data_IF_934240543990
#
_entry.id   IF_934240543990
#
_cell.length_a   1.000
_cell.length_b   1.000
_cell.length_c   1.000
_cell.angle_alpha   90.00
_cell.angle_beta   90.00
_cell.angle_gamma   90.00
#
_symmetry.space_group_name_H-M   'P 1'
#
loop_
_entity.id
_entity.type
_entity.pdbx_description
1 polymer ?
#
# COMPACT_ATOMS: atom_id res chain seq x y z
N UNK A 1 -39.03 -1.07 -38.95
CA UNK A 1 -37.98 -1.53 -38.79
C UNK A 1 -37.43 -1.10 -37.44
N UNK A 2 -37.58 -1.94 -36.72
CA UNK A 2 -37.35 -2.12 -34.89
C UNK A 2 -35.61 -2.05 -35.15
N UNK A 3 -34.86 -1.19 -34.62
CA UNK A 3 -33.25 -1.67 -34.17
C UNK A 3 -33.42 -2.16 -33.29
N UNK A 4 -32.39 -3.43 -32.57
CA UNK A 4 -32.47 -4.00 -31.92
C UNK A 4 -30.67 -3.39 -31.41
N UNK A 5 -30.42 -2.88 -30.68
CA UNK A 5 -29.07 -2.36 -30.08
C UNK A 5 -28.66 -3.89 -29.47
N UNK A 6 -27.46 -4.10 -29.66
CA UNK A 6 -25.84 -4.94 -28.94
C UNK A 6 -26.58 -5.30 -27.35
N UNK A 7 -26.53 -5.83 -26.84
CA UNK A 7 -26.32 -5.41 -25.35
C UNK A 7 -24.85 -6.26 -24.97
N UNK A 8 -24.39 -4.95 -24.11
CA UNK A 8 -22.98 -5.39 -23.80
C UNK A 8 -23.20 -6.78 -22.87
N UNK A 9 -23.16 -8.17 -22.44
CA UNK A 9 -23.14 -8.80 -21.75
C UNK A 9 -22.04 -8.72 -20.78
N UNK A 10 -22.56 -8.33 -19.59
CA UNK A 10 -21.20 -8.22 -18.56
C UNK A 10 -20.89 -9.47 -17.54
N UNK A 11 -21.52 -10.40 -17.96
CA UNK A 11 -21.50 -11.67 -17.14
C UNK A 11 -20.22 -12.68 -17.44
N UNK A 12 -19.98 -12.56 -18.78
CA UNK A 12 -18.46 -13.05 -18.69
C UNK A 12 -17.10 -12.33 -18.06
N UNK A 13 -17.05 -10.91 -17.88
CA UNK A 13 -16.06 -9.71 -17.07
C UNK A 13 -16.36 -10.30 -16.07
N UNK A 14 -17.31 -9.91 -15.08
CA UNK A 14 -17.54 -10.08 -13.43
C UNK A 14 -16.71 -11.07 -12.78
N UNK A 15 -16.72 -12.24 -13.28
CA UNK A 15 -15.61 -13.69 -12.39
C UNK A 15 -14.00 -12.36 -12.14
N UNK A 16 -14.15 -12.25 -13.42
CA UNK A 16 -12.42 -11.36 -13.65
C UNK A 16 -12.44 -10.12 -12.91
N UNK A 17 -13.55 -9.40 -12.47
CA UNK A 17 -13.34 -8.15 -12.19
C UNK A 17 -13.14 -8.43 -10.55
N UNK A 18 -14.08 -9.52 -10.23
CA UNK A 18 -13.84 -9.49 -8.42
C UNK A 18 -12.68 -10.56 -8.11
N UNK A 19 -12.25 -11.33 -8.99
CA UNK A 19 -10.61 -11.95 -8.65
C UNK A 19 -9.87 -11.37 -8.53
N UNK A 20 -9.59 -9.75 -8.70
CA UNK A 20 -8.72 -8.95 -8.87
C UNK A 20 -9.07 -7.84 -7.43
N UNK A 21 -10.10 -8.22 -6.74
CA UNK A 21 -10.94 -7.11 -5.92
C UNK A 21 -9.62 -7.47 -4.78
N UNK A 22 -9.21 -8.89 -4.69
CA UNK A 22 -8.05 -9.03 -3.88
C UNK A 22 -6.90 -8.12 -3.93
N UNK A 23 -6.06 -8.23 -4.85
CA UNK A 23 -4.99 -7.03 -4.97
C UNK A 23 -5.08 -5.85 -4.48
N UNK A 24 -6.37 -4.98 -4.25
CA UNK A 24 -6.71 -3.98 -3.32
C UNK A 24 -6.64 -4.35 -1.90
N UNK A 25 -6.55 -5.45 -1.56
CA UNK A 25 -6.47 -5.32 0.02
C UNK A 25 -4.97 -5.96 0.63
N UNK A 26 -4.84 -6.21 -0.34
CA UNK A 26 -2.91 -6.86 -0.35
C UNK A 26 -2.07 -5.04 -0.42
N UNK A 27 -2.84 -4.35 -1.00
CA UNK A 27 -2.10 -2.89 -0.96
C UNK A 27 -2.44 -1.85 0.20
N UNK A 28 -3.63 -2.13 0.77
CA UNK A 28 -4.12 -1.66 1.76
C UNK A 28 -3.29 -2.01 2.85
N UNK A 29 -3.15 -3.07 3.00
CA UNK A 29 -2.41 -4.04 4.38
C UNK A 29 -0.48 -3.40 4.05
N UNK A 30 -0.35 -3.35 2.65
CA UNK A 30 1.09 -3.16 3.19
C UNK A 30 1.23 -1.63 3.15
N UNK A 31 0.21 -0.32 2.66
CA UNK A 31 0.20 1.10 2.80
C UNK A 31 -0.15 1.27 4.83
N UNK A 32 -0.75 0.35 5.41
CA UNK A 32 -1.55 0.27 6.94
C UNK A 32 0.40 0.25 7.19
N UNK A 33 0.86 -1.01 6.85
CA UNK A 33 2.38 -1.07 7.94
C UNK A 33 3.46 -0.06 7.46
N UNK A 34 3.34 0.32 5.85
CA UNK A 34 4.22 1.20 6.22
C UNK A 34 3.77 2.90 7.14
N UNK A 35 2.42 2.86 7.05
CA UNK A 35 2.09 3.81 7.99
C UNK A 35 2.32 4.03 9.01
N UNK A 36 2.50 2.84 9.75
CA UNK A 36 2.79 2.49 11.08
C UNK A 36 4.26 2.56 11.31
N UNK A 37 5.24 2.55 10.33
CA UNK A 37 6.31 2.72 10.45
C UNK A 37 6.89 3.95 10.56
N UNK A 38 6.44 4.48 9.55
CA UNK A 38 6.73 6.15 9.37
C UNK A 38 5.80 6.93 10.88
N UNK A 39 4.86 6.59 11.50
CA UNK A 39 4.30 6.73 12.36
C UNK A 39 4.92 6.53 13.58
N UNK A 40 5.49 5.46 13.98
CA UNK A 40 6.15 5.37 15.14
C UNK A 40 7.56 5.96 14.94
N UNK A 41 7.78 5.99 13.70
CA UNK A 41 9.41 6.91 13.73
C UNK A 41 9.08 8.14 14.13
N UNK A 42 7.86 8.93 13.28
CA UNK A 42 7.67 10.05 13.92
C UNK A 42 7.42 10.72 15.31
N UNK A 43 6.25 9.55 16.17
CA UNK A 43 6.40 9.39 17.43
C UNK A 43 7.55 9.28 18.20
N UNK A 44 8.96 8.95 17.92
CA UNK A 44 9.94 8.58 18.04
C UNK A 44 10.72 9.84 18.26
N UNK A 45 11.13 10.38 17.15
CA UNK A 45 11.52 11.77 16.76
C UNK A 45 10.62 13.00 18.05
N UNK A 46 9.61 12.85 18.01
CA UNK A 46 9.01 13.64 19.04
C UNK A 46 9.27 13.48 20.51
N UNK A 47 9.94 12.25 20.94
CA UNK A 47 10.20 12.26 22.00
C UNK A 47 11.51 12.42 22.39
N UNK A 48 12.14 11.65 21.48
CA UNK A 48 13.74 11.67 21.66
C UNK A 48 14.70 12.90 21.09
N UNK A 49 14.08 13.75 20.49
CA UNK A 49 14.43 14.88 19.89
C UNK A 49 15.46 14.82 18.30
N UNK A 50 16.41 15.96 18.11
CA UNK A 50 17.13 15.78 16.97
C UNK A 50 18.05 14.45 16.96
N UNK A 51 17.85 13.74 15.67
CA UNK A 51 18.64 12.30 15.82
C UNK A 51 18.55 11.98 14.30
N UNK A 52 18.85 10.26 14.26
CA UNK A 52 18.17 9.27 13.07
C UNK A 52 17.69 8.18 13.96
N UNK A 53 16.32 7.49 13.26
CA UNK A 53 15.92 6.76 14.16
C UNK A 53 16.51 5.26 14.36
N UNK A 54 16.91 4.99 15.30
CA UNK A 54 18.24 4.05 15.88
C UNK A 54 17.83 2.58 15.16
N UNK A 55 16.26 2.38 14.71
CA UNK A 55 16.56 1.31 14.07
C UNK A 55 16.24 1.27 12.76
N UNK A 56 17.64 1.12 11.95
CA UNK A 56 17.66 1.33 10.26
C UNK A 56 17.45 0.00 10.31
N UNK A 57 16.49 -0.70 9.15
CA UNK A 57 16.21 -2.02 8.67
C UNK A 57 17.14 -2.04 7.12
N UNK A 58 17.83 -2.53 6.84
CA UNK A 58 18.52 -3.11 6.24
C UNK A 58 18.37 -4.93 5.75
N UNK A 59 17.85 -5.01 4.21
CA UNK A 59 18.11 -5.50 3.56
C UNK A 59 18.90 -6.38 3.17
N UNK A 60 19.84 -7.70 3.26
CA UNK A 60 20.98 -8.36 3.12
C UNK A 60 21.35 -8.00 1.42
N UNK A 61 20.06 -7.55 0.49
CA UNK A 61 20.49 -7.65 -0.83
C UNK A 61 19.05 -6.60 -1.37
N UNK A 62 19.15 -4.90 -0.75
CA UNK A 62 17.74 -4.93 -0.89
C UNK A 62 17.74 -2.83 -0.18
N UNK A 63 16.57 -2.59 0.34
CA UNK A 63 16.66 -1.49 0.51
C UNK A 63 17.25 -1.25 2.02
N UNK A 64 17.74 -0.16 1.60
CA UNK A 64 17.72 0.49 3.34
C UNK A 64 16.87 1.74 3.43
N UNK A 65 16.26 1.72 4.67
CA UNK A 65 15.55 2.48 5.19
C UNK A 65 16.27 2.78 6.26
N UNK A 66 16.43 4.63 6.45
CA UNK A 66 16.90 5.16 7.24
C UNK A 66 15.87 6.41 7.53
N UNK A 67 15.51 6.64 8.61
CA UNK A 67 14.56 7.89 9.11
C UNK A 67 15.61 9.24 9.47
N UNK A 68 15.53 9.86 9.16
CA UNK A 68 15.98 11.40 9.74
C UNK A 68 15.17 11.97 10.46
N UNK A 69 15.70 12.62 11.71
CA UNK A 69 14.56 12.87 12.68
C UNK A 69 15.05 14.67 12.06
N UNK A 70 14.41 15.35 11.35
CA UNK A 70 14.49 16.94 11.07
C UNK A 70 13.74 18.22 12.49
#
# INVERSE_FOLDING_TARGET
MTYTAPQVDYSVMRPAIMDQAWFLVFIAVLLGLGATVVLGAAVWCIYNGHGSFTGSVQWVNGLKVSIECI
#
